data_IF_609574709712
#
_entry.id   IF_609574709712
#
_cell.length_a   1.000
_cell.length_b   1.000
_cell.length_c   1.000
_cell.angle_alpha   90.00
_cell.angle_beta   90.00
_cell.angle_gamma   90.00
#
_symmetry.space_group_name_H-M   'P 1'
#
loop_
_entity.id
_entity.type
_entity.pdbx_description
1 polymer ?
#
# COMPACT_ATOMS: atom_id res chain seq x y z
N UNK A 1 17.30 27.45 -17.57
CA UNK A 1 15.75 26.57 -16.66
C UNK A 1 14.98 27.27 -15.49
N UNK A 2 13.82 27.87 -16.16
CA UNK A 2 12.78 28.33 -15.50
C UNK A 2 12.30 27.58 -14.56
N UNK A 3 12.66 28.36 -12.83
CA UNK A 3 12.17 27.44 -12.38
C UNK A 3 10.74 27.97 -11.60
N UNK A 4 9.97 27.43 -12.09
CA UNK A 4 8.21 27.37 -12.14
C UNK A 4 7.69 27.83 -10.78
N UNK A 5 9.00 27.56 -9.95
CA UNK A 5 8.53 28.12 -8.22
C UNK A 5 8.31 29.33 -7.78
N UNK A 6 9.92 30.02 -8.97
CA UNK A 6 10.00 31.36 -8.52
C UNK A 6 8.97 32.17 -8.84
N UNK A 7 8.41 31.92 -10.39
CA UNK A 7 7.37 32.93 -10.84
C UNK A 7 5.85 32.71 -9.94
N UNK A 8 5.60 31.83 -9.45
CA UNK A 8 4.66 31.67 -8.77
C UNK A 8 4.54 32.26 -7.51
N UNK A 9 5.31 32.31 -6.79
CA UNK A 9 5.81 33.09 -5.48
C UNK A 9 5.22 34.81 -5.54
N UNK A 10 6.19 35.28 -6.66
CA UNK A 10 5.80 36.86 -7.57
C UNK A 10 4.41 36.97 -7.63
N UNK A 11 3.34 36.39 -7.67
CA UNK A 11 2.06 36.92 -8.43
C UNK A 11 1.00 36.85 -6.87
N UNK A 12 1.48 36.79 -5.80
CA UNK A 12 0.69 37.59 -5.23
C UNK A 12 0.79 38.11 -4.42
N UNK A 13 -0.22 39.36 -4.87
CA UNK A 13 -0.08 40.79 -4.73
C UNK A 13 -1.66 41.21 -3.74
N UNK A 14 -0.81 41.48 -2.97
CA UNK A 14 -2.30 41.87 -1.79
C UNK A 14 -3.55 42.32 -1.80
N UNK A 15 -3.90 40.97 -0.99
CA UNK A 15 -5.38 41.30 -0.35
C UNK A 15 -5.15 39.93 1.12
N UNK A 16 -5.39 40.92 2.28
CA UNK A 16 -5.62 40.53 3.63
C UNK A 16 -5.68 39.16 4.09
N UNK A 17 -4.62 38.50 4.33
CA UNK A 17 -4.58 37.18 5.47
C UNK A 17 -3.00 36.83 6.27
N UNK A 18 -2.21 37.23 7.12
CA UNK A 18 -1.88 36.77 7.15
C UNK A 18 -1.41 35.00 7.83
N UNK A 19 -2.79 34.39 7.84
CA UNK A 19 -3.12 33.12 7.47
C UNK A 19 -2.83 31.99 6.42
N UNK A 20 -2.67 32.36 5.28
CA UNK A 20 -2.48 31.92 4.10
C UNK A 20 -1.08 31.40 3.83
N UNK A 21 -0.28 32.44 4.98
CA UNK A 21 1.36 32.54 4.55
C UNK A 21 1.99 31.79 5.34
N UNK A 22 1.34 31.44 6.72
CA UNK A 22 1.77 30.41 7.74
C UNK A 22 1.39 29.31 7.50
N UNK A 23 0.34 29.35 6.64
CA UNK A 23 -0.41 28.07 6.35
C UNK A 23 0.24 27.19 5.17
N UNK A 24 1.05 27.88 4.60
CA UNK A 24 1.73 26.97 2.92
C UNK A 24 3.69 26.92 3.62
N UNK A 25 4.11 27.64 4.50
CA UNK A 25 5.37 26.89 5.35
C UNK A 25 5.15 26.22 5.92
N UNK A 26 4.02 25.66 6.75
CA UNK A 26 3.83 24.70 8.08
C UNK A 26 3.48 23.34 6.61
N UNK A 27 2.58 23.49 5.38
CA UNK A 27 2.23 22.53 4.29
C UNK A 27 4.11 22.07 3.94
N UNK A 28 5.14 23.53 3.29
CA UNK A 28 5.91 22.87 2.86
C UNK A 28 6.98 22.35 4.08
N UNK A 29 7.02 22.48 4.97
CA UNK A 29 8.02 21.81 6.21
C UNK A 29 7.51 20.43 6.07
N UNK A 30 6.17 20.44 6.47
CA UNK A 30 5.61 18.63 6.13
C UNK A 30 5.74 17.80 5.21
N UNK A 31 6.07 18.31 3.97
CA UNK A 31 6.39 17.79 2.77
C UNK A 31 8.13 17.21 2.68
N UNK A 32 8.17 18.45 3.00
CA UNK A 32 9.76 18.33 2.80
C UNK A 32 10.36 17.12 3.94
N UNK A 33 9.96 17.60 5.18
CA UNK A 33 10.22 16.00 6.12
C UNK A 33 9.71 14.80 5.70
N UNK A 34 8.77 14.68 5.16
CA UNK A 34 8.22 13.46 4.28
C UNK A 34 9.16 12.84 3.18
N UNK A 35 9.77 13.96 2.39
CA UNK A 35 10.65 13.80 1.64
C UNK A 35 12.19 13.36 1.64
N UNK A 36 12.60 13.61 3.19
CA UNK A 36 13.67 14.16 3.74
C UNK A 36 14.48 12.57 3.97
N UNK A 37 13.26 11.17 4.03
CA UNK A 37 13.97 10.35 4.50
C UNK A 37 14.16 9.77 5.90
N UNK A 38 14.29 10.49 6.35
CA UNK A 38 14.26 10.12 8.22
C UNK A 38 12.63 9.50 8.73
N UNK A 39 11.95 8.65 8.16
CA UNK A 39 11.13 8.06 8.60
C UNK A 39 11.92 6.53 8.72
N UNK A 40 11.60 6.67 9.71
CA UNK A 40 12.40 5.55 10.53
C UNK A 40 11.54 4.51 10.33
N UNK A 41 10.99 3.56 9.09
CA UNK A 41 10.41 2.88 8.63
C UNK A 41 11.41 1.29 8.85
N UNK A 42 12.30 1.63 9.26
CA UNK A 42 13.02 0.37 10.60
C UNK A 42 11.76 0.24 11.93
N UNK A 43 11.15 0.69 12.17
CA UNK A 43 10.41 0.43 13.00
C UNK A 43 8.99 -0.99 13.08
N UNK A 44 8.88 -0.67 11.58
CA UNK A 44 7.78 -1.59 10.15
C UNK A 44 8.60 -3.21 10.41
N UNK A 45 9.89 -3.20 10.48
CA UNK A 45 10.32 -4.59 9.78
C UNK A 45 10.85 -5.31 10.65
N UNK A 46 10.76 -5.70 11.87
CA UNK A 46 11.00 -7.06 12.81
C UNK A 46 10.14 -8.49 13.01
N UNK A 47 8.52 -7.65 12.33
CA UNK A 47 7.70 -8.49 12.65
C UNK A 47 6.66 -9.93 12.00
N UNK A 48 6.72 -9.14 10.77
CA UNK A 48 5.77 -9.46 9.37
C UNK A 48 6.26 -10.48 8.25
N UNK A 49 7.28 -10.45 8.25
CA UNK A 49 8.64 -10.67 7.05
C UNK A 49 7.85 -12.34 6.77
N UNK A 50 7.81 -13.18 7.49
CA UNK A 50 7.35 -14.40 7.04
C UNK A 50 6.75 -15.32 8.44
N UNK A 51 5.68 -14.28 9.29
CA UNK A 51 4.61 -15.18 9.69
C UNK A 51 3.98 -16.39 9.46
N UNK A 52 4.21 -17.33 10.10
CA UNK A 52 3.31 -18.77 9.56
C UNK A 52 2.17 -18.46 9.25
N UNK A 53 1.01 -17.42 10.05
CA UNK A 53 0.03 -17.20 9.95
C UNK A 53 -0.55 -16.26 8.38
N UNK A 54 0.60 -15.76 8.22
CA UNK A 54 0.15 -14.51 6.90
C UNK A 54 -0.02 -15.96 5.82
N UNK A 55 1.08 -16.85 5.44
CA UNK A 55 1.26 -18.13 4.91
C UNK A 55 -0.12 -19.12 4.58
N UNK A 56 -0.57 -19.25 6.24
CA UNK A 56 -1.71 -19.99 6.40
C UNK A 56 -2.93 -19.71 5.77
N UNK A 57 -2.76 -17.95 6.08
CA UNK A 57 -4.01 -17.46 5.59
C UNK A 57 -4.21 -17.33 4.06
N UNK A 58 -2.85 -17.18 3.27
CA UNK A 58 -2.92 -16.79 2.05
C UNK A 58 -3.38 -18.37 1.72
N UNK A 59 -3.43 -19.06 1.99
CA UNK A 59 -3.24 -20.68 1.27
C UNK A 59 -4.96 -20.89 2.04
N UNK A 60 -5.13 -20.45 3.03
CA UNK A 60 -6.93 -20.89 3.09
C UNK A 60 -7.63 -19.83 2.09
N UNK A 61 -7.49 -18.60 2.02
CA UNK A 61 -7.64 -17.39 1.29
C UNK A 61 -7.95 -18.42 -0.55
N UNK A 62 -6.95 -18.88 -1.22
CA UNK A 62 -6.53 -19.22 -2.21
C UNK A 62 -7.83 -20.44 -2.53
N UNK A 63 -7.73 -21.74 -0.97
CA UNK A 63 -8.55 -22.90 -1.54
C UNK A 63 -10.34 -22.33 -1.53
N UNK A 64 -10.39 -21.42 -0.98
CA UNK A 64 -12.34 -20.08 -0.82
C UNK A 64 -11.69 -19.78 -1.66
N UNK A 65 -10.88 -19.58 -3.02
CA UNK A 65 -11.22 -18.84 -3.87
C UNK A 65 -10.95 -19.50 -5.75
N UNK A 66 -10.65 -21.06 -5.54
CA UNK A 66 -10.12 -22.16 -6.09
C UNK A 66 -10.70 -21.85 -7.66
N UNK A 67 -11.80 -21.02 -8.13
CA UNK A 67 -12.43 -20.85 -9.27
C UNK A 67 -11.48 -19.51 -9.93
N UNK A 68 -10.93 -18.76 -9.38
CA UNK A 68 -10.69 -17.22 -9.50
C UNK A 68 -9.05 -17.37 -9.59
N UNK A 69 -8.79 -16.89 -10.79
CA UNK A 69 -7.33 -17.19 -10.94
C UNK A 69 -6.26 -15.52 -10.62
N UNK A 70 -5.94 -16.03 -9.18
CA UNK A 70 -4.96 -14.39 -8.80
C UNK A 70 -3.43 -14.51 -9.28
N UNK A 71 -3.01 -13.18 -9.23
CA UNK A 71 -1.44 -12.88 -9.26
C UNK A 71 -1.03 -12.57 -7.95
N UNK A 72 -0.17 -12.69 -7.66
CA UNK A 72 0.69 -12.45 -6.05
C UNK A 72 0.13 -10.67 -6.13
N UNK A 73 0.49 -9.71 -6.78
CA UNK A 73 0.29 -8.38 -6.30
C UNK A 73 -1.64 -8.50 -6.17
N UNK A 74 -2.52 -9.16 -6.83
CA UNK A 74 -3.49 -9.25 -6.66
C UNK A 74 -4.36 -9.75 -4.97
N UNK A 75 -3.11 -10.87 -4.65
CA UNK A 75 -3.81 -11.26 -3.43
C UNK A 75 -3.18 -10.36 -2.37
N UNK A 76 -1.51 -9.62 -2.43
CA UNK A 76 -1.31 -8.45 -1.60
C UNK A 76 -1.85 -7.39 -1.71
N UNK A 77 -2.80 -7.05 -3.01
CA UNK A 77 -3.65 -6.03 -2.81
C UNK A 77 -4.94 -6.09 -1.87
N UNK A 78 -6.18 -7.40 -2.54
CA UNK A 78 -6.78 -8.03 -1.27
C UNK A 78 -6.26 -7.53 0.60
N UNK A 79 -5.50 -8.31 1.07
CA UNK A 79 -4.90 -8.27 1.73
C UNK A 79 -4.27 -7.05 2.84
N UNK A 80 -3.80 -6.10 1.80
CA UNK A 80 -3.77 -4.65 2.24
C UNK A 80 -4.96 -3.82 1.97
N UNK A 81 -5.99 -4.37 1.77
CA UNK A 81 -7.75 -3.70 1.25
C UNK A 81 -7.85 -2.91 0.80
N UNK A 82 -6.64 -2.69 -0.26
CA UNK A 82 -6.79 -1.87 -1.35
C UNK A 82 -7.53 -2.67 -2.63
N UNK A 83 -8.35 -1.92 -3.64
CA UNK A 83 -9.33 -2.40 -4.49
C UNK A 83 -8.47 -2.06 -6.06
N UNK A 84 -8.43 -2.99 -6.79
CA UNK A 84 -8.07 -2.70 -8.37
C UNK A 84 -9.34 -3.37 -9.36
N UNK A 85 -8.95 -2.43 -10.49
CA UNK A 85 -10.38 -2.59 -11.59
C UNK A 85 -10.88 -4.02 -11.69
N UNK A 86 -10.07 -5.42 -11.08
CA UNK A 86 -10.29 -6.62 -11.84
C UNK A 86 -10.88 -6.95 -10.45
N UNK A 87 -10.57 -6.59 -9.26
CA UNK A 87 -10.84 -6.77 -7.77
C UNK A 87 -11.20 -5.82 -7.30
N UNK A 88 -12.18 -4.92 -7.23
CA UNK A 88 -13.09 -3.89 -6.97
C UNK A 88 -13.40 -4.19 -5.35
N UNK A 89 -13.82 -3.17 -4.79
CA UNK A 89 -13.78 -2.99 -3.05
C UNK A 89 -15.44 -3.62 -2.95
N UNK A 90 -15.86 -2.64 -3.54
CA UNK A 90 -17.61 -3.27 -3.93
C UNK A 90 -17.74 -4.63 -3.25
N UNK A 91 -16.89 -5.24 -4.17
CA UNK A 91 -17.30 -6.88 -3.48
C UNK A 91 -16.07 -7.89 -2.74
N UNK A 92 -14.64 -7.20 -3.09
CA UNK A 92 -13.75 -7.90 -2.43
C UNK A 92 -13.54 -7.64 -0.72
N UNK A 93 -14.05 -6.19 -0.22
CA UNK A 93 -13.95 -5.43 1.19
C UNK A 93 -14.70 -6.62 2.17
N UNK A 94 -15.68 -7.69 1.55
CA UNK A 94 -16.04 -8.20 1.83
C UNK A 94 -15.94 -9.39 3.02
N UNK A 95 -14.44 -10.27 2.22
CA UNK A 95 -13.98 -11.10 2.78
C UNK A 95 -12.72 -10.58 3.98
N UNK A 96 -12.84 -12.00 5.20
CA UNK A 96 -12.07 -11.24 6.03
C UNK A 96 -10.44 -11.35 6.04
N UNK A 97 -10.24 -11.37 4.67
CA UNK A 97 -8.69 -11.46 4.27
C UNK A 97 -8.37 -9.97 3.92
N UNK A 98 -9.82 -9.23 4.17
CA UNK A 98 -9.74 -7.64 3.25
C UNK A 98 -8.69 -7.02 4.31
N UNK A 99 -7.60 -6.23 4.11
CA UNK A 99 -6.83 -5.32 5.24
C UNK A 99 -6.59 -5.81 6.21
N UNK A 100 -6.11 -7.50 6.23
CA UNK A 100 -6.01 -8.29 7.43
C UNK A 100 -4.46 -8.15 7.82
N UNK A 101 -3.72 -7.43 6.68
CA UNK A 101 -1.69 -7.34 6.72
C UNK A 101 -1.60 -5.95 6.16
N UNK A 102 -2.45 -4.94 6.75
CA UNK A 102 -2.53 -3.55 6.11
C UNK A 102 -0.83 -3.28 6.81
N UNK A 103 -0.40 -3.64 8.07
CA UNK A 103 0.84 -2.85 8.74
C UNK A 103 2.03 -3.90 8.27
N UNK A 104 2.05 -5.42 7.58
CA UNK A 104 2.88 -5.69 6.77
C UNK A 104 3.19 -4.63 5.64
N UNK A 105 4.59 -5.05 5.45
CA UNK A 105 5.55 -4.74 4.26
C UNK A 105 4.38 -4.97 2.90
N UNK A 106 4.08 -4.25 1.89
CA UNK A 106 3.27 -4.65 0.66
C UNK A 106 4.20 -6.12 -0.08
N UNK A 107 5.59 -5.58 -0.20
CA UNK A 107 6.59 -6.53 -0.70
C UNK A 107 6.71 -7.84 0.06
N UNK A 108 6.91 -7.44 1.37
CA UNK A 108 6.54 -8.92 1.96
C UNK A 108 5.39 -10.18 1.88
N UNK A 109 4.37 -9.06 1.75
CA UNK A 109 3.07 -10.07 1.69
C UNK A 109 2.85 -10.85 0.15
N UNK A 110 3.18 -9.60 -1.06
CA UNK A 110 3.61 -10.57 -2.40
C UNK A 110 4.17 -11.27 -2.44
N UNK A 111 5.18 -11.67 -1.86
CA UNK A 111 6.64 -12.29 -1.70
C UNK A 111 5.95 -13.79 -0.91
N UNK A 112 5.22 -13.20 -0.25
CA UNK A 112 4.63 -15.17 0.73
C UNK A 112 3.14 -15.35 -0.39
N UNK A 113 2.46 -14.24 -1.17
CA UNK A 113 1.60 -14.87 -1.82
C UNK A 113 2.21 -15.46 -3.01
N UNK A 114 3.88 -15.22 -3.77
CA UNK A 114 3.67 -16.01 -4.98
C UNK A 114 4.38 -17.60 -4.32
N UNK A 115 4.80 -17.30 -3.27
CA UNK A 115 5.26 -18.69 -2.75
C UNK A 115 4.45 -19.56 -2.13
N UNK A 116 3.29 -19.17 -2.02
CA UNK A 116 2.32 -19.77 -1.90
C UNK A 116 1.43 -20.50 -3.07
N UNK A 117 1.55 -19.47 -4.24
CA UNK A 117 0.54 -19.86 -5.55
C UNK A 117 1.26 -20.99 -6.19
N UNK A 118 2.55 -20.73 -6.14
CA UNK A 118 3.70 -21.93 -6.76
C UNK A 118 3.09 -22.96 -6.17
N UNK A 119 2.70 -23.20 -4.83
CA UNK A 119 2.43 -24.31 -4.02
C UNK A 119 1.21 -25.04 -4.70
N UNK A 120 0.21 -24.24 -4.81
CA UNK A 120 -0.94 -23.88 -4.66
C UNK A 120 -1.20 -24.40 -6.44
N UNK A 121 -0.78 -24.26 -7.52
CA UNK A 121 -0.85 -24.83 -8.46
C UNK A 121 -0.19 -26.11 -9.11
N UNK A 122 0.83 -26.36 -8.09
CA UNK A 122 1.39 -27.74 -8.02
C UNK A 122 0.68 -29.19 -7.57
N UNK A 123 -0.17 -28.58 -7.06
CA UNK A 123 -0.94 -29.26 -5.95
C UNK A 123 -2.38 -29.96 -6.97
N UNK A 124 -3.14 -28.80 -7.63
CA UNK A 124 -4.18 -29.48 -9.19
C UNK A 124 -3.58 -29.92 -10.15
N UNK A 125 -2.58 -30.62 -10.31
CA UNK A 125 -2.12 -31.31 -10.75
C UNK A 125 -2.30 -32.82 -11.12
N UNK A 126 -3.15 -33.47 -11.81
CA UNK A 126 -3.63 -34.92 -11.80
C UNK A 126 -2.43 -36.03 -11.47
#
# INVERSE_FOLDING_TARGET
MYSSAVFAVDTCEKTHDCNVAQQTTYLQERISDYFRGDNNLDVLDKMGQNSPFLRADIKVFLQSNSNVKFTPRAIARIMHGIGSPAYPSSIWSRTHFWGRYIQIDFKAVMNAAKAELMNFVGKDAP
#
